data_IF_874765631650
#
_entry.id   IF_874765631650
#
_cell.length_a   1.000
_cell.length_b   1.000
_cell.length_c   1.000
_cell.angle_alpha   90.00
_cell.angle_beta   90.00
_cell.angle_gamma   90.00
#
_symmetry.space_group_name_H-M   'P 1'
#
loop_
_entity.id
_entity.type
_entity.pdbx_description
1 polymer ?
#
# COMPACT_ATOMS: atom_id res chain seq x y z
N UNK A 1 -19.93 -20.74 26.74
CA UNK A 1 -18.43 -21.19 26.80
C UNK A 1 -17.24 -20.26 26.55
N UNK A 2 -17.01 -19.74 26.81
CA UNK A 2 -15.88 -18.78 26.32
C UNK A 2 -14.25 -20.43 26.01
N UNK A 3 -13.56 -20.24 25.03
CA UNK A 3 -12.48 -20.66 25.01
C UNK A 3 -12.02 -20.37 25.89
N UNK A 4 -11.04 -21.50 27.00
CA UNK A 4 -10.15 -21.50 27.30
C UNK A 4 -8.97 -20.95 26.59
N UNK A 5 -7.93 -19.40 26.99
CA UNK A 5 -6.76 -19.54 26.29
C UNK A 5 -5.98 -20.65 26.59
N UNK A 6 -5.22 -21.22 25.29
CA UNK A 6 -4.54 -22.00 25.66
C UNK A 6 -2.76 -21.26 25.44
N UNK A 7 -2.88 -21.57 26.98
CA UNK A 7 -1.06 -21.29 27.60
C UNK A 7 -0.59 -22.49 27.01
N UNK A 8 0.24 -22.31 26.01
CA UNK A 8 1.91 -23.39 26.36
C UNK A 8 2.19 -22.61 27.03
N UNK A 9 2.78 -23.49 27.88
CA UNK A 9 4.01 -23.25 28.89
C UNK A 9 5.14 -23.67 28.19
N UNK A 10 5.92 -22.66 28.29
CA UNK A 10 6.94 -22.98 27.57
C UNK A 10 8.30 -23.51 29.10
N UNK A 11 7.66 -24.90 29.27
CA UNK A 11 8.91 -24.69 30.53
C UNK A 11 10.58 -24.71 30.09
N UNK A 12 11.08 -23.88 30.87
CA UNK A 12 11.97 -23.60 30.79
C UNK A 12 12.65 -25.11 31.34
N UNK A 13 13.39 -25.71 30.69
CA UNK A 13 14.17 -27.21 31.31
C UNK A 13 14.90 -26.63 32.44
N UNK A 14 14.83 -27.29 33.81
CA UNK A 14 15.62 -27.09 34.28
C UNK A 14 17.01 -27.97 34.03
N UNK A 15 17.91 -27.31 34.31
CA UNK A 15 19.32 -27.91 33.99
C UNK A 15 19.89 -29.08 34.90
N UNK A 16 19.43 -30.02 34.37
CA UNK A 16 20.36 -31.40 35.08
C UNK A 16 21.20 -31.44 34.11
N UNK A 17 22.61 -30.88 34.52
CA UNK A 17 23.71 -31.52 33.19
C UNK A 17 24.09 -32.60 33.61
N UNK A 18 23.96 -33.32 32.44
CA UNK A 18 25.14 -34.54 32.06
C UNK A 18 25.11 -34.38 30.36
N UNK A 19 25.93 -33.96 29.37
CA UNK A 19 26.30 -34.00 27.83
C UNK A 19 25.54 -34.73 26.89
N UNK A 20 24.22 -34.15 26.52
CA UNK A 20 23.87 -34.43 25.59
C UNK A 20 23.29 -32.84 24.98
N UNK A 21 23.41 -32.43 23.49
CA UNK A 21 23.43 -31.08 23.46
C UNK A 21 21.93 -31.08 23.36
N UNK A 22 21.68 -30.23 24.70
CA UNK A 22 20.09 -29.18 24.71
C UNK A 22 20.03 -28.08 23.56
N UNK A 23 19.16 -28.38 22.60
CA UNK A 23 19.06 -27.05 21.75
C UNK A 23 18.55 -26.03 22.69
N UNK A 24 18.94 -24.50 22.82
CA UNK A 24 18.55 -23.31 23.21
C UNK A 24 17.02 -22.62 22.47
N UNK A 25 16.02 -22.53 23.50
CA UNK A 25 14.83 -22.15 22.57
C UNK A 25 15.14 -20.67 22.63
N UNK A 26 15.47 -19.84 21.86
CA UNK A 26 15.18 -18.15 22.40
C UNK A 26 13.67 -17.66 20.98
N UNK A 27 13.27 -16.83 21.91
CA UNK A 27 11.72 -15.91 21.19
C UNK A 27 12.39 -14.48 21.32
N UNK A 28 12.37 -14.34 19.91
CA UNK A 28 12.82 -13.40 18.78
C UNK A 28 11.26 -12.41 18.57
N UNK A 29 10.92 -11.52 19.67
CA UNK A 29 9.74 -10.53 19.42
C UNK A 29 9.13 -10.86 20.22
N UNK A 30 7.63 -10.40 19.92
CA UNK A 30 7.63 -9.46 19.54
C UNK A 30 8.00 -8.08 20.15
N UNK A 31 8.40 -7.84 21.31
CA UNK A 31 9.50 -6.63 22.29
C UNK A 31 10.39 -7.16 21.82
N UNK A 32 11.22 -6.75 20.59
CA UNK A 32 12.23 -6.58 19.75
C UNK A 32 12.22 -5.73 18.92
N UNK A 33 13.43 -4.50 18.42
CA UNK A 33 13.18 -3.55 17.47
C UNK A 33 12.98 -3.92 16.56
N UNK A 34 13.79 -5.19 15.90
CA UNK A 34 13.48 -5.61 14.57
C UNK A 34 12.50 -6.19 14.26
N UNK A 35 11.79 -7.22 15.20
CA UNK A 35 10.52 -7.34 14.94
C UNK A 35 9.16 -6.13 15.17
N UNK A 36 9.52 -4.73 14.80
CA UNK A 36 8.52 -3.86 14.83
C UNK A 36 7.37 -4.17 15.94
N UNK A 37 7.28 -5.13 17.38
CA UNK A 37 6.41 -5.46 17.71
C UNK A 37 4.96 -6.26 17.83
N UNK A 38 5.31 -6.73 16.19
CA UNK A 38 4.28 -7.42 15.72
C UNK A 38 4.48 -8.89 15.27
N UNK A 39 5.21 -9.25 15.20
CA UNK A 39 5.68 -10.67 15.27
C UNK A 39 6.55 -11.42 15.75
N UNK A 40 6.60 -12.74 16.17
CA UNK A 40 7.52 -13.23 17.25
C UNK A 40 7.92 -14.62 16.27
N UNK A 41 9.38 -14.82 16.36
CA UNK A 41 10.06 -15.78 15.83
C UNK A 41 10.75 -16.54 17.24
N UNK A 42 10.71 -17.93 17.06
CA UNK A 42 10.75 -18.86 18.43
C UNK A 42 11.81 -19.95 17.31
N UNK A 43 12.87 -19.86 17.92
CA UNK A 43 14.20 -20.43 17.39
C UNK A 43 14.32 -21.12 18.29
N UNK A 44 15.15 -22.47 17.55
CA UNK A 44 15.81 -23.86 18.27
C UNK A 44 17.26 -23.71 18.06
N UNK A 45 18.00 -23.59 18.74
CA UNK A 45 19.14 -22.97 18.37
C UNK A 45 20.40 -23.77 19.34
N UNK A 46 21.38 -24.42 18.25
CA UNK A 46 22.32 -25.03 18.48
C UNK A 46 23.82 -24.29 18.22
N UNK A 47 24.01 -23.87 19.11
CA UNK A 47 25.17 -22.75 19.25
C UNK A 47 24.49 -21.87 18.53
N UNK A 48 25.10 -21.18 17.42
CA UNK A 48 24.59 -19.95 17.10
C UNK A 48 23.62 -20.39 15.80
N UNK A 49 23.43 -21.78 15.40
CA UNK A 49 22.46 -21.87 14.21
C UNK A 49 21.31 -22.32 14.45
N UNK A 50 20.75 -21.88 13.53
CA UNK A 50 18.84 -21.92 13.69
C UNK A 50 18.93 -23.46 13.57
N UNK A 51 18.11 -24.26 14.41
CA UNK A 51 18.12 -25.82 13.46
C UNK A 51 16.62 -25.60 13.28
N UNK A 52 15.81 -24.61 13.91
CA UNK A 52 14.58 -24.65 13.71
C UNK A 52 13.73 -23.48 14.31
N UNK A 53 12.98 -22.80 13.02
CA UNK A 53 12.27 -21.91 13.45
C UNK A 53 10.60 -21.21 13.40
N UNK A 54 9.94 -21.28 14.48
CA UNK A 54 8.46 -21.23 13.87
C UNK A 54 8.30 -19.28 13.95
N UNK A 55 7.24 -19.12 13.32
CA UNK A 55 7.22 -18.00 13.05
C UNK A 55 5.24 -17.61 13.48
N UNK A 56 5.11 -16.95 14.46
CA UNK A 56 3.69 -16.46 15.26
C UNK A 56 3.20 -15.06 14.79
N UNK A 57 2.16 -15.37 13.96
CA UNK A 57 1.82 -14.05 13.61
C UNK A 57 0.60 -13.41 14.45
N UNK A 58 -0.34 -12.46 13.82
CA UNK A 58 -1.54 -11.79 14.80
C UNK A 58 -1.52 -11.20 15.78
N UNK A 59 -0.31 -10.45 15.87
CA UNK A 59 -0.56 -9.99 16.80
C UNK A 59 -0.78 -7.95 16.62
N UNK A 60 -1.09 -7.82 15.08
CA UNK A 60 -1.51 -6.49 14.53
C UNK A 60 -3.15 -7.02 13.87
N UNK A 61 -3.49 -8.34 14.14
CA UNK A 61 -4.95 -8.49 13.83
C UNK A 61 -6.03 -7.84 14.13
N UNK A 62 -6.66 -6.93 13.27
CA UNK A 62 -7.38 -5.82 13.46
C UNK A 62 -8.80 -6.14 12.67
N UNK A 63 -9.22 -7.38 12.32
CA UNK A 63 -10.76 -7.94 11.85
C UNK A 63 -10.79 -7.07 10.68
N UNK A 64 -9.70 -6.58 9.85
CA UNK A 64 -10.05 -5.36 8.65
C UNK A 64 -11.20 -6.35 7.82
N UNK A 65 -10.67 -7.70 7.37
CA UNK A 65 -12.07 -8.21 6.54
C UNK A 65 -13.43 -7.92 6.87
N UNK A 66 -13.49 -8.12 8.39
CA UNK A 66 -14.51 -7.93 8.75
C UNK A 66 -15.47 -6.86 9.22
N UNK A 67 -14.61 -6.04 9.97
CA UNK A 67 -15.14 -4.04 9.72
C UNK A 67 -15.66 -3.74 8.29
N UNK A 68 -14.78 -4.12 6.92
CA UNK A 68 -15.06 -4.08 5.57
C UNK A 68 -16.41 -4.34 5.53
N UNK A 69 -16.74 -5.73 6.14
CA UNK A 69 -17.92 -6.00 5.92
C UNK A 69 -19.53 -5.31 6.75
N UNK A 70 -18.81 -5.01 8.20
CA UNK A 70 -20.06 -4.24 8.56
C UNK A 70 -20.36 -2.94 8.37
N UNK A 71 -19.67 -2.25 7.28
CA UNK A 71 -19.96 -0.91 6.56
C UNK A 71 -20.09 -1.08 5.23
N UNK A 72 -20.30 -0.03 4.75
CA UNK A 72 -20.44 0.36 3.40
C UNK A 72 -19.23 0.57 2.61
N UNK A 73 -19.54 0.27 1.56
CA UNK A 73 -18.21 0.14 0.38
C UNK A 73 -17.61 1.29 0.42
N UNK A 74 -17.83 2.57 0.84
CA UNK A 74 -17.13 3.89 0.92
C UNK A 74 -16.20 3.33 2.38
N UNK A 75 -16.86 3.05 3.65
CA UNK A 75 -16.53 2.82 4.74
C UNK A 75 -14.73 1.82 4.85
N UNK A 76 -14.81 0.97 4.14
CA UNK A 76 -13.57 0.27 3.99
C UNK A 76 -12.34 1.34 3.47
N UNK A 77 -12.14 1.94 2.80
CA UNK A 77 -10.96 2.77 1.97
C UNK A 77 -10.24 3.52 2.85
N UNK A 78 -10.87 4.09 4.39
CA UNK A 78 -9.93 4.15 5.38
C UNK A 78 -9.09 3.25 6.07
N UNK A 79 -10.22 1.91 6.04
CA UNK A 79 -8.60 0.96 6.47
C UNK A 79 -8.12 0.54 5.27
N UNK A 80 -8.65 0.37 4.30
CA UNK A 80 -7.14 0.03 3.27
C UNK A 80 -5.84 0.64 3.29
N UNK A 81 -5.64 2.11 3.41
CA UNK A 81 -4.34 2.97 3.98
C UNK A 81 -4.02 1.94 5.13
N UNK A 82 -4.60 1.39 6.14
CA UNK A 82 -3.90 0.88 7.42
C UNK A 82 -3.31 -0.58 6.92
N UNK A 83 -3.58 -1.38 5.35
CA UNK A 83 -2.81 -2.18 5.13
C UNK A 83 -1.64 -2.35 4.97
N UNK A 84 -1.20 -1.89 4.05
CA UNK A 84 0.73 -1.56 3.77
C UNK A 84 0.38 0.29 4.18
N UNK A 85 0.60 0.73 5.59
CA UNK A 85 0.76 1.97 5.26
C UNK A 85 1.91 2.47 4.93
N UNK A 86 2.50 2.19 4.16
CA UNK A 86 3.81 2.89 3.68
C UNK A 86 4.00 3.18 2.39
N UNK A 87 2.76 2.74 1.50
CA UNK A 87 1.73 2.20 0.06
C UNK A 87 0.87 2.79 0.14
N UNK A 88 0.03 3.22 1.01
CA UNK A 88 -1.43 3.30 0.95
C UNK A 88 -2.02 3.85 -0.12
N UNK A 89 -1.81 4.59 -1.19
CA UNK A 89 -2.29 4.91 -2.69
C UNK A 89 -2.66 3.74 -3.51
N UNK A 90 -1.48 2.43 -3.24
CA UNK A 90 -1.71 1.50 -3.86
C UNK A 90 -3.02 0.34 -3.69
N UNK A 91 -2.94 0.44 -2.15
CA UNK A 91 -4.45 -0.45 -1.60
C UNK A 91 -5.67 0.13 -1.54
N UNK A 92 -5.52 1.63 -1.75
CA UNK A 92 -6.91 2.78 -1.82
C UNK A 92 -7.41 2.16 -3.07
N UNK A 93 -6.60 2.15 -4.58
CA UNK A 93 -6.76 1.96 -6.01
C UNK A 93 -7.58 0.81 -6.03
N UNK A 94 -5.87 -0.23 -5.18
CA UNK A 94 -6.70 -1.26 -6.11
C UNK A 94 -8.38 -1.71 -5.18
N UNK A 95 -8.78 -1.17 -3.96
CA UNK A 95 -9.58 -1.72 -3.50
C UNK A 95 -11.05 -1.25 -4.63
N UNK A 96 -10.40 0.53 -4.52
CA UNK A 96 -11.66 0.97 -5.16
C UNK A 96 -12.21 0.26 -6.67
N UNK A 97 -10.86 0.21 -7.42
CA UNK A 97 -11.07 -0.77 -8.83
C UNK A 97 -11.35 -2.58 -8.58
N UNK A 98 -11.55 -2.88 -7.43
CA UNK A 98 -12.34 -4.13 -7.24
C UNK A 98 -13.80 -3.68 -7.23
N UNK A 99 -14.14 -2.63 -6.37
CA UNK A 99 -15.78 -2.54 -6.48
C UNK A 99 -16.23 -1.81 -7.66
N UNK A 100 -15.18 -0.82 -8.26
CA UNK A 100 -15.11 -0.46 -9.82
C UNK A 100 -15.77 -1.35 -11.02
N UNK A 101 -14.78 -2.69 -10.84
CA UNK A 101 -15.10 -3.71 -11.31
C UNK A 101 -16.81 -4.53 -10.99
N UNK A 102 -17.20 -4.40 -9.68
CA UNK A 102 -18.31 -5.26 -9.43
C UNK A 102 -19.63 -4.36 -9.97
N UNK A 103 -19.04 -2.73 -10.17
CA UNK A 103 -20.26 -2.03 -10.36
C UNK A 103 -20.30 -2.37 -11.93
N UNK A 104 -19.81 -2.59 -12.64
CA UNK A 104 -19.26 -2.57 -14.22
C UNK A 104 -18.54 -1.54 -15.14
N UNK A 105 -18.12 -0.26 -13.87
CA UNK A 105 -17.91 1.04 -14.28
C UNK A 105 -16.43 1.33 -14.64
N UNK A 106 -16.41 2.14 -15.58
CA UNK A 106 -14.69 2.80 -16.03
C UNK A 106 -14.45 4.08 -15.53
N UNK A 107 -13.49 3.97 -15.01
CA UNK A 107 -12.50 5.17 -14.90
C UNK A 107 -12.62 6.25 -15.63
N UNK A 108 -12.40 7.57 -15.66
CA UNK A 108 -11.89 8.71 -16.59
C UNK A 108 -10.43 8.23 -16.98
N UNK A 109 -9.98 8.77 -18.69
CA UNK A 109 -8.82 8.57 -18.94
C UNK A 109 -7.69 9.33 -17.84
N UNK A 110 -7.73 10.87 -17.49
CA UNK A 110 -7.01 11.16 -16.73
C UNK A 110 -6.79 10.86 -15.35
N UNK A 111 -8.23 9.92 -15.12
CA UNK A 111 -7.68 9.37 -13.57
C UNK A 111 -6.98 7.93 -13.63
N UNK A 112 -6.90 7.53 -14.66
CA UNK A 112 -5.97 6.37 -14.99
C UNK A 112 -4.43 6.79 -14.65
N UNK A 113 -4.28 7.66 -14.93
CA UNK A 113 -3.10 8.13 -15.48
C UNK A 113 -2.40 8.87 -13.93
N UNK A 114 -3.39 9.65 -13.49
CA UNK A 114 -3.55 10.03 -12.29
C UNK A 114 -3.26 8.86 -10.90
N UNK A 115 -3.63 7.77 -11.15
CA UNK A 115 -3.70 6.45 -10.38
C UNK A 115 -2.55 5.85 -10.36
N UNK A 116 -1.94 6.13 -11.98
CA UNK A 116 -0.44 5.45 -11.80
C UNK A 116 0.14 5.79 -11.74
N UNK A 117 0.59 7.33 -11.93
CA UNK A 117 1.82 8.21 -11.49
C UNK A 117 1.76 7.95 -9.60
N UNK A 118 0.56 8.47 -8.94
CA UNK A 118 0.83 8.04 -7.22
C UNK A 118 0.89 6.88 -6.97
N UNK A 119 0.30 5.86 -7.55
CA UNK A 119 0.76 4.46 -6.94
C UNK A 119 2.23 4.14 -7.27
N UNK A 120 3.17 4.67 -8.18
CA UNK A 120 4.27 4.66 -8.01
C UNK A 120 5.32 5.22 -7.32
N UNK A 121 4.35 6.84 -7.33
CA UNK A 121 5.31 7.75 -6.04
C UNK A 121 4.91 6.43 -4.47
N UNK A 122 3.95 6.32 -4.25
CA UNK A 122 3.80 5.76 -3.40
C UNK A 122 4.73 4.35 -3.04
N UNK A 123 5.12 3.33 -4.14
CA UNK A 123 5.86 2.71 -4.19
C UNK A 123 7.34 2.75 -3.63
N UNK A 124 8.18 4.29 -4.39
CA UNK A 124 9.09 4.61 -4.20
C UNK A 124 9.30 4.98 -2.53
N UNK A 125 8.33 5.45 -2.12
CA UNK A 125 7.89 5.54 -0.66
C UNK A 125 8.41 3.94 0.39
N UNK A 126 7.70 3.35 -0.06
CA UNK A 126 7.79 2.10 0.48
C UNK A 126 8.94 1.43 0.61
N UNK A 127 9.86 0.85 -0.75
CA UNK A 127 11.37 0.69 -1.02
C UNK A 127 12.46 1.22 -0.60
N UNK A 128 12.19 2.62 -0.56
CA UNK A 128 13.06 3.38 0.49
C UNK A 128 12.68 3.14 1.98
N UNK A 129 11.73 2.98 2.13
CA UNK A 129 11.87 2.58 3.92
C UNK A 129 12.05 1.06 4.29
N UNK A 130 12.02 0.01 3.05
CA UNK A 130 12.13 -1.09 3.26
C UNK A 130 14.20 -0.81 3.21
N UNK A 131 14.24 -0.79 2.43
CA UNK A 131 15.99 -0.79 2.11
C UNK A 131 16.37 0.47 3.64
N UNK A 132 16.12 1.35 3.46
CA UNK A 132 16.20 2.29 4.98
C UNK A 132 16.72 1.19 5.85
N UNK A 133 15.18 0.57 6.87
CA UNK A 133 15.26 -0.12 7.17
C UNK A 133 16.35 -1.47 7.63
N UNK A 134 16.22 -2.42 6.40
CA UNK A 134 17.50 -3.30 6.39
C UNK A 134 18.81 -2.67 6.65
N UNK A 135 19.23 -1.81 6.10
CA UNK A 135 20.39 -1.26 6.39
C UNK A 135 20.65 -0.45 7.71
N UNK A 136 19.78 0.27 8.61
CA UNK A 136 19.70 0.45 10.01
C UNK A 136 19.82 -1.16 10.94
N UNK A 137 19.11 -2.35 10.08
CA UNK A 137 19.18 -2.87 11.21
C UNK A 137 20.79 -4.01 11.21
N UNK A 138 21.46 -3.73 10.27
CA UNK A 138 22.62 -4.47 9.88
C UNK A 138 23.83 -2.54 10.18
N UNK A 139 23.10 -1.73 11.16
CA UNK A 139 24.16 -0.88 11.44
C UNK A 139 24.52 0.32 10.32
N UNK A 140 23.90 0.30 9.70
CA UNK A 140 24.04 1.43 8.39
C UNK A 140 23.25 2.38 8.92
N UNK A 141 23.36 3.17 10.10
CA UNK A 141 22.18 3.84 10.36
C UNK A 141 22.08 5.19 9.39
N UNK A 142 23.26 6.18 9.27
CA UNK A 142 23.19 7.29 8.33
C UNK A 142 21.94 7.07 7.01
N UNK A 143 22.76 5.46 6.73
CA UNK A 143 21.61 4.70 4.92
C UNK A 143 20.59 5.15 5.28
N UNK A 144 20.06 4.91 6.69
CA UNK A 144 18.66 5.26 6.83
C UNK A 144 17.60 6.41 6.90
N UNK A 145 18.95 7.32 7.63
CA UNK A 145 18.51 9.05 7.47
C UNK A 145 18.36 9.36 5.99
N UNK A 146 19.20 9.09 5.21
CA UNK A 146 19.16 9.54 4.05
C UNK A 146 17.79 8.60 2.90
N UNK A 147 17.66 7.86 3.35
CA UNK A 147 16.39 7.23 2.81
C UNK A 147 15.16 7.73 3.28
N UNK A 148 14.80 8.30 4.26
CA UNK A 148 14.34 9.33 5.19
C UNK A 148 14.12 10.52 4.51
N UNK A 149 15.07 10.91 4.19
CA UNK A 149 14.89 11.94 3.53
C UNK A 149 14.78 12.58 2.30
N UNK A 150 14.80 11.68 1.29
CA UNK A 150 14.48 10.89 0.21
C UNK A 150 12.94 10.75 0.19
N UNK A 151 12.26 10.14 0.98
CA UNK A 151 10.97 10.02 1.52
C UNK A 151 10.18 11.19 2.12
N UNK A 152 11.12 11.89 2.56
CA UNK A 152 10.26 13.04 2.55
C UNK A 152 10.24 13.79 1.78
N UNK A 153 10.83 14.18 0.79
CA UNK A 153 10.64 14.85 -1.06
C UNK A 153 9.14 14.42 -1.61
N UNK A 154 8.90 13.02 -1.51
CA UNK A 154 7.84 12.39 -2.21
C UNK A 154 6.61 12.42 -1.05
N UNK A 155 6.81 12.56 0.34
CA UNK A 155 5.56 12.59 1.20
C UNK A 155 4.98 14.22 1.26
N UNK A 156 6.00 15.29 1.29
CA UNK A 156 5.58 16.60 0.29
C UNK A 156 4.70 16.47 -1.34
N UNK A 157 4.63 15.99 -2.30
CA UNK A 157 4.26 15.57 -3.18
C UNK A 157 2.93 14.74 -3.16
N UNK A 158 2.30 13.91 -2.22
CA UNK A 158 1.36 13.18 -1.75
C UNK A 158 0.99 14.20 -0.45
N UNK A 159 1.21 14.98 0.20
CA UNK A 159 0.73 15.94 0.99
C UNK A 159 0.21 17.32 -0.06
N UNK A 160 0.55 18.03 -1.11
CA UNK A 160 -0.13 18.30 -1.73
C UNK A 160 -1.26 18.25 -2.80
N UNK A 161 -1.50 16.92 -2.66
CA UNK A 161 -2.62 16.49 -3.60
C UNK A 161 -3.74 16.37 -2.52
N UNK A 162 -2.85 14.88 -1.45
CA UNK A 162 -4.06 14.85 -0.30
C UNK A 162 -4.50 15.10 0.57
N UNK A 163 -3.57 16.45 1.22
CA UNK A 163 -3.90 16.83 2.17
C UNK A 163 -2.47 16.18 3.38
N UNK A 164 -2.23 14.60 3.71
CA UNK A 164 -1.76 14.20 4.61
C UNK A 164 -0.70 12.96 3.88
N UNK A 165 0.08 12.93 4.51
CA UNK A 165 1.27 12.31 3.85
C UNK A 165 1.04 10.54 4.24
N UNK A 166 0.60 10.06 4.99
CA UNK A 166 0.12 8.33 5.22
C UNK A 166 -0.98 7.98 5.31
N UNK A 167 -1.68 7.81 5.94
CA UNK A 167 -3.37 7.91 6.04
C UNK A 167 -4.37 8.97 5.08
N UNK A 168 -4.38 8.66 4.04
CA UNK A 168 -4.56 9.20 3.47
C UNK A 168 -5.88 9.41 2.17
N UNK A 169 -6.59 8.22 2.09
CA UNK A 169 -7.70 8.27 1.97
C UNK A 169 -8.17 8.88 0.34
N UNK A 170 -7.04 8.87 -0.51
CA UNK A 170 -7.14 9.68 -1.88
C UNK A 170 -7.76 9.08 -2.77
N UNK A 171 -7.87 7.68 -3.01
CA UNK A 171 -8.85 6.79 -4.18
C UNK A 171 -10.30 6.85 -3.46
N UNK A 172 -11.13 6.81 -4.68
CA UNK A 172 -12.36 7.07 -4.13
C UNK A 172 -13.08 5.71 -5.82
N UNK A 173 -14.41 5.15 -4.81
CA UNK A 173 -15.17 4.34 -6.47
C UNK A 173 -15.01 5.40 -7.23
N UNK A 174 -14.88 5.13 -8.57
CA UNK A 174 -15.22 6.49 -9.73
C UNK A 174 -14.12 7.29 -9.68
N UNK A 175 -12.98 7.23 -9.28
CA UNK A 175 -12.15 8.21 -9.46
C UNK A 175 -11.08 8.20 -8.43
N UNK A 176 -10.60 9.86 -8.16
CA UNK A 176 -10.18 10.29 -6.80
C UNK A 176 -10.50 11.48 -5.92
N UNK A 177 -10.20 11.28 -5.10
CA UNK A 177 -10.82 12.89 -3.82
C UNK A 177 -10.64 14.34 -4.93
N UNK A 178 -9.21 14.31 -5.83
CA UNK A 178 -9.58 15.89 -6.20
C UNK A 178 -8.21 15.72 -7.15
N UNK A 179 -8.15 16.34 -7.97
CA UNK A 179 -7.31 16.87 -9.20
C UNK A 179 -5.85 16.98 -8.95
N UNK A 180 -4.79 16.84 -9.22
CA UNK A 180 -3.59 17.06 -9.30
C UNK A 180 -3.24 18.52 -9.18
N UNK A 181 -2.98 19.48 -8.48
CA UNK A 181 -2.62 21.00 -8.32
C UNK A 181 -1.70 21.18 -9.57
N UNK A 182 -1.61 22.71 -10.06
CA UNK A 182 -0.91 23.28 -11.34
C UNK A 182 0.58 22.79 -10.66
N UNK A 183 1.36 22.89 -11.63
CA UNK A 183 2.49 22.65 -11.61
C UNK A 183 3.26 21.54 -11.38
N UNK A 184 2.15 20.09 -10.55
CA UNK A 184 2.30 19.16 -9.57
C UNK A 184 3.67 18.87 -10.47
N UNK A 185 4.11 17.92 -12.00
CA UNK A 185 5.00 17.64 -12.49
C UNK A 185 6.18 18.20 -12.38
N UNK A 186 6.10 19.65 -12.58
CA UNK A 186 7.56 20.12 -12.43
C UNK A 186 7.97 19.94 -10.93
N UNK A 187 7.10 19.88 -10.16
CA UNK A 187 7.48 19.40 -8.55
C UNK A 187 7.87 17.88 -8.52
N UNK A 188 7.17 17.14 -9.11
CA UNK A 188 7.34 15.52 -9.17
C UNK A 188 9.34 15.32 -9.56
N UNK A 189 9.69 16.36 -10.93
CA UNK A 189 11.11 16.32 -11.77
C UNK A 189 11.53 16.51 -10.85
N UNK A 190 11.63 17.56 -9.92
CA UNK A 190 12.45 17.93 -8.75
C UNK A 190 12.43 16.98 -7.82
N UNK A 191 11.56 16.64 -6.94
CA UNK A 191 11.64 15.39 -5.87
C UNK A 191 12.18 14.02 -6.91
N UNK A 192 12.16 13.72 -7.61
CA UNK A 192 12.55 12.61 -7.89
C UNK A 192 14.50 13.21 -8.57
N UNK A 193 14.60 13.93 -8.41
CA UNK A 193 16.27 14.77 -9.02
C UNK A 193 16.81 14.86 -8.00
N UNK A 194 16.61 15.26 -6.92
CA UNK A 194 16.71 15.54 -5.03
C UNK A 194 16.99 13.46 -4.80
N UNK A 195 15.77 12.67 -5.06
CA UNK A 195 15.82 10.97 -4.67
C UNK A 195 16.95 10.14 -5.31
N UNK A 196 17.00 10.46 -6.45
CA UNK A 196 18.01 9.80 -7.56
C UNK A 196 19.89 10.25 -6.85
N UNK A 197 19.92 11.58 -6.52
CA UNK A 197 20.84 12.16 -6.04
C UNK A 197 20.99 11.33 -4.34
N UNK A 198 20.27 11.24 -3.75
CA UNK A 198 20.44 10.16 -2.55
C UNK A 198 20.41 8.74 -2.85
N UNK A 199 19.89 7.93 -3.68
CA UNK A 199 20.03 6.53 -4.33
C UNK A 199 21.58 6.32 -4.51
N UNK A 200 22.03 7.33 -5.66
CA UNK A 200 23.51 7.23 -5.56
C UNK A 200 24.35 7.58 -4.31
N UNK A 201 24.24 8.42 -3.80
CA UNK A 201 24.64 8.65 -2.08
C UNK A 201 24.62 6.90 -1.46
N UNK A 202 23.92 6.28 -1.67
CA UNK A 202 23.26 5.09 -1.06
C UNK A 202 24.25 3.74 -1.09
N UNK A 203 24.05 3.77 -2.82
CA UNK A 203 25.38 3.14 -3.46
C UNK A 203 26.15 3.36 -3.22
N UNK A 204 27.07 4.26 -3.33
CA UNK A 204 28.20 4.19 -2.96
C UNK A 204 28.65 3.97 -1.19
N UNK A 205 27.21 4.13 -0.57
CA UNK A 205 27.71 3.73 0.99
C UNK A 205 27.49 1.95 1.23
N UNK A 206 26.76 1.77 0.84
CA UNK A 206 26.12 0.39 0.96
C UNK A 206 26.17 -0.49 0.03
N UNK A 207 26.14 -0.25 -1.34
CA UNK A 207 26.32 -1.27 -2.61
C UNK A 207 27.95 -2.15 -2.69
N UNK A 208 28.89 -1.62 -2.44
CA UNK A 208 29.92 -1.73 -2.34
C UNK A 208 30.54 -2.20 -1.18
N UNK A 209 29.74 -2.00 0.15
CA UNK A 209 30.38 -2.08 1.43
C UNK A 209 30.72 -3.93 2.04
N UNK A 210 32.16 -4.28 1.94
CA UNK A 210 32.35 -4.88 2.26
C UNK A 210 31.18 -6.20 3.37
N UNK A 211 31.19 -5.19 4.82
CA UNK A 211 30.24 -5.86 5.56
C UNK A 211 28.92 -5.89 5.34
N UNK A 212 28.04 -4.95 4.61
CA UNK A 212 27.04 -5.51 3.89
C UNK A 212 26.73 -6.24 3.00
N UNK A 213 27.70 -6.70 1.76
CA UNK A 213 27.93 -7.64 1.19
C UNK A 213 27.85 -8.89 1.91
N UNK A 214 28.84 -9.10 3.24
CA UNK A 214 29.51 -9.76 3.69
C UNK A 214 27.82 -10.82 4.58
N UNK A 215 26.97 -9.83 4.56
CA UNK A 215 26.26 -10.21 5.96
C UNK A 215 24.49 -10.18 4.68
N UNK A 216 24.93 -10.41 3.44
CA UNK A 216 23.24 -9.69 2.60
C UNK A 216 23.59 -11.42 1.65
N UNK A 217 24.72 -11.63 1.10
CA UNK A 217 24.90 -12.36 0.13
C UNK A 217 25.30 -14.00 0.57
N UNK A 218 24.41 -14.79 0.30
CA UNK A 218 24.09 -15.98 0.08
C UNK A 218 23.29 -16.42 1.60
N UNK A 219 23.05 -15.50 2.17
CA UNK A 219 22.02 -15.65 3.33
C UNK A 219 20.68 -15.34 3.13
N UNK A 220 19.81 -15.95 3.99
CA UNK A 220 18.17 -15.89 3.51
C UNK A 220 17.80 -16.23 2.06
N UNK A 221 18.52 -17.09 1.33
CA UNK A 221 18.52 -17.74 0.07
C UNK A 221 17.17 -18.58 -0.04
N UNK A 222 16.45 -18.32 -1.45
CA UNK A 222 15.12 -19.43 -1.95
C UNK A 222 15.40 -19.83 -2.76
N UNK A 223 15.63 -21.12 -3.90
CA UNK A 223 15.26 -20.97 -4.85
C UNK A 223 14.28 -20.89 -5.77
N UNK A 224 14.34 -20.88 -6.93
CA UNK A 224 13.48 -20.43 -7.78
C UNK A 224 11.80 -21.26 -7.72
N UNK A 225 12.32 -23.01 -7.72
CA UNK A 225 11.16 -23.47 -7.45
C UNK A 225 10.39 -23.36 -6.17
N UNK A 226 11.18 -23.27 -4.28
CA UNK A 226 10.96 -23.24 -3.52
C UNK A 226 9.55 -21.83 -3.26
N UNK A 227 10.72 -20.41 -4.39
CA UNK A 227 9.54 -19.23 -4.02
C UNK A 227 8.36 -19.13 -4.77
N UNK A 228 8.30 -20.26 -6.19
CA UNK A 228 7.15 -20.58 -6.87
C UNK A 228 6.19 -21.50 -6.30
N UNK A 229 6.37 -22.49 -5.21
CA UNK A 229 5.98 -23.21 -4.50
C UNK A 229 4.94 -22.72 -3.35
N UNK A 230 5.98 -21.88 -2.89
CA UNK A 230 5.29 -20.97 -1.28
C UNK A 230 4.40 -19.85 -2.11
N UNK A 231 4.23 -19.22 -3.43
CA UNK A 231 3.48 -18.30 -4.34
C UNK A 231 3.47 -17.09 -3.92
N UNK A 232 5.26 -16.76 -3.58
CA UNK A 232 5.32 -15.78 -3.44
C UNK A 232 5.69 -15.01 -4.73
N UNK A 233 5.28 -13.51 -4.67
CA UNK A 233 5.60 -12.57 -5.78
C UNK A 233 6.15 -11.20 -5.65
N UNK A 234 5.94 -10.55 -6.63
CA UNK A 234 6.92 -9.35 -6.18
C UNK A 234 7.99 -9.35 -6.21
N UNK A 235 9.08 -8.20 -5.26
CA UNK A 235 10.52 -8.34 -5.39
C UNK A 235 11.37 -9.32 -5.00
N UNK A 236 10.73 -10.43 -4.12
CA UNK A 236 11.40 -11.62 -3.68
C UNK A 236 11.09 -12.52 -5.19
N UNK A 237 10.18 -12.84 -5.63
CA UNK A 237 10.10 -13.79 -6.91
C UNK A 237 10.90 -13.33 -8.10
N UNK A 238 11.39 -11.92 -8.31
CA UNK A 238 12.03 -11.31 -9.27
C UNK A 238 13.54 -11.19 -8.26
N UNK A 239 14.00 -11.51 -7.42
CA UNK A 239 15.26 -11.72 -7.07
C UNK A 239 15.40 -13.37 -7.53
N UNK A 240 14.75 -14.38 -7.64
CA UNK A 240 14.98 -15.45 -8.27
C UNK A 240 14.87 -15.81 -9.91
N UNK A 241 14.81 -14.56 -10.54
CA UNK A 241 14.94 -14.42 -11.90
C UNK A 241 13.89 -14.54 -12.50
N UNK A 242 12.22 -14.45 -11.83
CA UNK A 242 11.34 -14.78 -12.38
C UNK A 242 10.43 -13.58 -13.03
N UNK A 243 10.65 -12.64 -13.84
CA UNK A 243 9.95 -11.66 -14.33
C UNK A 243 8.28 -11.27 -14.26
N UNK A 244 7.93 -11.63 -12.84
CA UNK A 244 6.42 -11.51 -13.22
C UNK A 244 5.99 -10.40 -12.12
N UNK A 245 5.15 -9.58 -12.93
CA UNK A 245 4.71 -8.40 -12.46
C UNK A 245 3.31 -8.43 -12.97
N UNK A 246 2.09 -7.62 -12.05
CA UNK A 246 0.62 -7.65 -12.45
C UNK A 246 0.63 -6.10 -13.50
N UNK A 247 1.58 -5.50 -13.09
CA UNK A 247 1.55 -4.87 -14.21
C UNK A 247 1.52 -4.78 -15.69
N UNK A 248 2.44 -5.85 -16.20
CA UNK A 248 2.34 -6.40 -17.66
C UNK A 248 1.99 -7.65 -17.77
N UNK A 249 1.62 -8.51 -16.80
CA UNK A 249 0.41 -9.54 -16.56
C UNK A 249 -0.78 -9.52 -16.85
N UNK A 250 -1.25 -8.51 -16.21
CA UNK A 250 -2.97 -7.89 -15.96
C UNK A 250 -2.46 -6.59 -15.79
N UNK A 251 -2.60 -6.06 -17.29
CA UNK A 251 -2.10 -4.70 -17.06
C UNK A 251 -3.68 -3.74 -16.72
N UNK A 252 -3.33 -2.72 -16.08
CA UNK A 252 -4.27 -1.76 -15.38
C UNK A 252 -4.29 -0.48 -15.09
N UNK A 253 -5.31 0.32 -15.05
CA UNK A 253 -5.02 2.09 -14.94
C UNK A 253 -4.19 2.19 -16.63
N UNK A 254 -3.10 3.02 -16.37
CA UNK A 254 -2.11 3.52 -17.24
C UNK A 254 -0.99 2.38 -17.69
N UNK A 255 -1.26 1.14 -17.02
CA UNK A 255 0.12 0.95 -17.54
C UNK A 255 0.97 -0.23 -18.44
N UNK A 256 -0.39 -0.37 -19.42
CA UNK A 256 -0.40 -0.97 -20.81
C UNK A 256 -0.01 0.30 -22.07
N UNK A 257 0.63 2.21 -21.31
CA UNK A 257 0.86 3.17 -22.08
C UNK A 257 2.10 3.69 -21.87
N UNK A 258 2.84 3.15 -20.97
CA UNK A 258 3.82 3.52 -20.12
C UNK A 258 4.74 2.48 -20.58
N UNK A 259 6.11 2.77 -20.89
CA UNK A 259 7.17 1.95 -20.82
C UNK A 259 8.22 1.57 -19.76
N UNK A 260 8.13 0.61 -19.12
CA UNK A 260 9.35 0.08 -18.06
C UNK A 260 9.82 -1.25 -18.05
N UNK A 261 10.67 -1.18 -17.71
CA UNK A 261 11.56 -2.80 -17.49
C UNK A 261 11.05 -3.83 -16.31
N UNK A 262 11.20 -4.86 -16.36
CA UNK A 262 10.97 -5.57 -15.06
C UNK A 262 12.39 -5.86 -14.21
N UNK A 263 12.87 -5.30 -13.04
CA UNK A 263 14.58 -5.49 -12.85
C UNK A 263 14.15 -7.39 -12.07
N UNK A 264 15.01 -7.82 -12.57
CA UNK A 264 15.50 -9.29 -12.00
C UNK A 264 16.59 -9.75 -12.02
N UNK A 265 16.98 -10.32 -10.62
CA UNK A 265 18.33 -10.77 -9.97
C UNK A 265 17.94 -12.68 -10.53
N UNK A 266 19.00 -13.49 -9.89
CA UNK A 266 19.47 -14.86 -10.14
C UNK A 266 19.91 -15.45 -8.33
N UNK A 267 20.34 -15.21 -7.26
CA UNK A 267 20.36 -15.60 -6.77
C UNK A 267 19.57 -16.09 -5.68
N UNK A 268 18.57 -14.96 -5.29
CA UNK A 268 17.14 -15.37 -4.67
C UNK A 268 17.72 -14.98 -2.95
N UNK A 269 18.62 -14.60 -2.34
CA UNK A 269 19.37 -13.71 -1.33
C UNK A 269 18.54 -12.30 -0.97
N UNK A 270 19.40 -12.16 0.58
CA UNK A 270 18.57 -10.99 0.52
C UNK A 270 19.27 -9.86 0.00
N UNK A 271 21.06 -9.70 -1.07
CA UNK A 271 21.39 -9.21 -1.59
C UNK A 271 20.73 -8.54 -3.08
N UNK A 272 20.27 -9.92 -3.82
CA UNK A 272 19.31 -9.72 -4.95
C UNK A 272 18.19 -8.88 -4.36
N UNK A 273 17.14 -9.25 -3.63
CA UNK A 273 15.98 -8.95 -2.69
C UNK A 273 16.49 -7.40 -2.81
N UNK A 274 17.62 -6.58 -2.22
CA UNK A 274 17.69 -5.12 -2.21
C UNK A 274 18.07 -4.55 -3.69
N UNK A 275 19.15 -5.41 -4.52
CA UNK A 275 19.42 -4.69 -5.95
C UNK A 275 17.92 -4.35 -6.63
N UNK A 276 16.99 -5.74 -6.57
CA UNK A 276 16.10 -5.56 -7.27
C UNK A 276 14.84 -3.96 -6.81
N UNK A 277 14.60 -4.09 -5.39
CA UNK A 277 14.23 -3.08 -5.12
C UNK A 277 14.66 -1.23 -5.16
N UNK A 278 15.73 -1.58 -5.22
CA UNK A 278 17.21 -0.18 -5.60
C UNK A 278 16.74 -0.16 -7.34
N UNK A 279 16.70 -1.23 -8.14
CA UNK A 279 16.48 -0.93 -9.11
C UNK A 279 15.06 -0.41 -9.83
N UNK A 280 13.59 -0.94 -9.04
CA UNK A 280 12.30 -0.57 -9.21
C UNK A 280 12.15 0.64 -9.10
N UNK A 281 12.86 1.28 -7.86
CA UNK A 281 12.41 2.70 -7.72
C UNK A 281 12.72 3.52 -8.72
N UNK A 282 13.98 3.36 -9.77
CA UNK A 282 14.30 3.78 -11.18
C UNK A 282 13.06 4.09 -11.86
N UNK A 283 12.56 2.44 -12.14
CA UNK A 283 11.93 1.92 -12.92
C UNK A 283 10.26 2.55 -12.39
N UNK A 284 9.75 2.75 -11.33
CA UNK A 284 8.77 3.81 -10.86
C UNK A 284 8.90 5.46 -10.97
N UNK A 285 9.95 6.30 -10.83
CA UNK A 285 10.15 7.01 -11.34
C UNK A 285 9.68 7.53 -13.04
N UNK A 286 10.68 6.04 -13.31
CA UNK A 286 10.17 6.34 -15.48
C UNK A 286 9.30 6.32 -15.20
N UNK A 287 8.18 5.84 -14.47
CA UNK A 287 6.68 5.40 -15.35
C UNK A 287 5.71 6.47 -14.51
N UNK A 288 6.09 7.33 -13.42
CA UNK A 288 5.36 8.19 -13.02
C UNK A 288 5.93 9.39 -14.16
N UNK A 289 6.80 9.86 -14.44
CA UNK A 289 7.40 10.72 -15.15
C UNK A 289 6.59 10.32 -16.65
N UNK A 290 6.74 9.48 -16.89
CA UNK A 290 5.63 9.11 -18.64
C UNK A 290 4.67 9.16 -18.46
N UNK A 291 3.68 9.00 -17.06
CA UNK A 291 2.52 9.16 -16.87
C UNK A 291 1.64 10.91 -16.87
N UNK A 292 2.95 11.23 -16.22
CA UNK A 292 2.48 12.67 -15.96
C UNK A 292 2.63 13.54 -17.37
N UNK A 293 3.59 12.95 -17.84
CA UNK A 293 3.88 13.59 -19.50
C UNK A 293 2.56 13.42 -20.20
N UNK A 294 2.22 12.12 -20.20
CA UNK A 294 0.93 11.77 -21.33
C UNK A 294 -0.43 12.21 -20.58
N UNK A 295 -0.40 12.39 -19.68
CA UNK A 295 -1.84 12.59 -18.61
C UNK A 295 -2.77 13.77 -19.58
N UNK A 296 -3.66 13.11 -19.83
CA UNK A 296 -4.78 14.15 -20.66
C UNK A 296 -5.66 15.03 -19.88
N UNK A 297 -6.09 16.08 -20.18
CA UNK A 297 -7.10 16.49 -19.70
C UNK A 297 -8.43 16.22 -19.45
N UNK A 298 -9.10 16.51 -18.68
CA UNK A 298 -10.78 16.55 -18.73
C UNK A 298 -11.06 15.81 -16.99
N UNK A 299 -11.99 15.48 -16.85
CA UNK A 299 -12.79 15.32 -15.91
C UNK A 299 -12.26 13.64 -15.16
N UNK A 300 -11.76 13.95 -13.36
CA UNK A 300 -11.10 12.76 -13.02
C UNK A 300 -12.23 11.54 -12.10
N UNK A 301 -13.24 12.14 -12.45
CA UNK A 301 -14.34 11.32 -11.78
C UNK A 301 -15.50 10.28 -12.86
N UNK A 302 -15.60 9.48 -12.16
CA UNK A 302 -17.42 8.75 -12.93
C UNK A 302 -18.35 9.03 -11.97
N UNK A 303 -19.70 8.81 -13.22
CA UNK A 303 -20.79 8.19 -11.61
C UNK A 303 -20.82 6.76 -11.54
N UNK A 304 -22.10 6.40 -10.81
CA UNK A 304 -22.54 4.90 -10.80
C UNK A 304 -22.66 4.38 -12.36
N UNK A 305 -22.87 4.95 -13.35
CA UNK A 305 -23.33 4.47 -14.51
C UNK A 305 -22.11 4.71 -15.48
N UNK A 306 -21.25 5.37 -14.93
CA UNK A 306 -19.86 5.18 -15.55
C UNK A 306 -19.51 6.65 -16.60
N UNK A 307 -20.44 7.75 -16.17
CA UNK A 307 -20.66 9.07 -17.12
C UNK A 307 -19.35 9.78 -16.57
N UNK A 308 -18.51 10.39 -17.38
CA UNK A 308 -17.66 11.33 -17.02
C UNK A 308 -18.39 12.65 -16.20
N UNK A 309 -18.03 13.05 -14.91
CA UNK A 309 -18.27 14.01 -14.05
C UNK A 309 -17.46 15.75 -14.60
N UNK A 310 -17.87 16.28 -15.88
CA UNK A 310 -17.44 17.70 -15.64
C UNK A 310 -17.92 18.22 -15.06
N UNK A 311 -17.02 18.95 -13.99
CA UNK A 311 -16.72 19.91 -13.27
C UNK A 311 -17.85 20.84 -13.73
N UNK A 312 -17.42 21.58 -14.75
CA UNK A 312 -17.69 22.77 -15.81
C UNK A 312 -19.37 22.68 -15.99
N UNK A 313 -19.74 21.64 -16.23
CA UNK A 313 -21.19 21.14 -16.65
C UNK A 313 -21.73 21.33 -15.36
N UNK A 314 -21.77 21.19 -14.23
CA UNK A 314 -22.10 21.67 -13.12
C UNK A 314 -22.62 22.90 -12.59
N UNK A 315 -21.58 23.96 -12.89
CA UNK A 315 -22.39 25.29 -12.46
C UNK A 315 -23.56 25.87 -13.29
N UNK A 316 -23.92 25.48 -14.37
CA UNK A 316 -24.98 25.55 -15.00
C UNK A 316 -26.37 24.94 -14.10
N UNK A 317 -26.06 23.86 -13.84
CA UNK A 317 -27.42 22.64 -13.62
C UNK A 317 -27.37 23.51 -12.22
N UNK A 318 -26.81 23.24 -10.99
CA UNK A 318 -27.38 24.45 -9.60
C UNK A 318 -28.53 25.25 -9.82
N UNK A 319 -28.65 25.91 -11.16
CA UNK A 319 -29.72 26.89 -11.36
C UNK A 319 -31.10 25.90 -11.40
N UNK A 320 -31.33 24.47 -11.76
CA UNK A 320 -32.65 23.74 -12.35
C UNK A 320 -33.07 23.05 -11.70
N UNK A 321 -31.77 22.38 -10.39
CA UNK A 321 -32.85 22.05 -9.62
C UNK A 321 -33.14 20.37 -9.45
N UNK A 322 -32.69 19.66 -10.51
CA UNK A 322 -32.52 18.57 -11.31
C UNK A 322 -31.75 17.57 -11.13
N UNK A 323 -30.74 17.20 -10.41
CA UNK A 323 -29.31 16.72 -10.91
C UNK A 323 -29.72 14.94 -9.97
N UNK A 324 -30.25 14.03 -10.08
CA UNK A 324 -30.36 13.02 -9.77
C UNK A 324 -29.30 12.41 -9.42
N UNK A 325 -28.83 12.20 -8.63
CA UNK A 325 -28.00 11.37 -8.34
C UNK A 325 -26.11 11.79 -7.81
N UNK A 326 -25.99 13.50 -8.63
CA UNK A 326 -24.89 14.04 -8.59
C UNK A 326 -24.76 14.93 -7.26
N UNK A 327 -23.62 14.95 -6.96
CA UNK A 327 -23.31 15.84 -5.46
C UNK A 327 -22.43 16.82 -6.41
N UNK A 328 -23.11 17.75 -6.76
CA UNK A 328 -22.39 18.93 -7.05
C UNK A 328 -22.69 20.04 -6.38
N UNK A 329 -22.44 20.82 -5.64
CA UNK A 329 -22.58 22.16 -5.58
C UNK A 329 -21.52 22.91 -5.54
N UNK A 330 -21.84 23.74 -6.58
CA UNK A 330 -20.90 25.31 -6.22
C UNK A 330 -21.37 25.64 -5.27
N UNK A 331 -20.87 25.46 -4.14
CA UNK A 331 -21.26 26.06 -2.72
C UNK A 331 -21.14 28.06 -3.34
N UNK A 332 -23.01 28.18 -3.30
CA UNK A 332 -22.91 29.86 -3.06
C UNK A 332 -22.43 29.70 -1.76
N UNK A 333 -21.44 30.46 -1.20
CA UNK A 333 -21.12 30.93 0.20
C UNK A 333 -22.31 31.66 0.21
N UNK A 334 -22.80 31.16 1.56
CA UNK A 334 -23.74 32.50 2.32
C UNK A 334 -23.59 33.75 1.94
N UNK A 335 -24.53 34.38 2.08
CA UNK A 335 -24.17 35.62 1.57
C UNK A 335 -23.68 36.54 2.62
N UNK A 336 -23.47 36.15 4.21
CA UNK A 336 -22.72 36.29 5.18
C UNK A 336 -21.80 35.76 5.07
N UNK A 337 -20.76 35.28 4.06
CA UNK A 337 -19.47 34.86 3.99
C UNK A 337 -19.05 35.14 2.76
N UNK A 338 -19.81 36.09 2.24
CA UNK A 338 -18.88 36.43 0.34
C UNK A 338 -18.10 37.81 1.19
N UNK A 339 -17.83 37.97 1.96
CA UNK A 339 -16.65 38.84 2.68
C UNK A 339 -15.55 38.72 3.28
N UNK A 340 -15.28 37.21 3.34
CA UNK A 340 -13.90 36.90 3.71
C UNK A 340 -13.00 36.38 2.41
N UNK A 341 -11.84 37.46 2.27
CA UNK A 341 -10.75 36.56 1.32
C UNK A 341 -10.43 35.32 1.78
N UNK A 342 -11.11 34.38 1.33
CA UNK A 342 -10.44 33.24 1.26
C UNK A 342 -11.03 32.61 -0.20
N UNK A 343 -9.73 32.20 -0.90
CA UNK A 343 -9.71 31.42 -1.82
C UNK A 343 -10.95 30.67 -2.21
N UNK A 344 -11.59 31.42 -3.37
CA UNK A 344 -12.88 30.77 -4.06
C UNK A 344 -12.67 29.18 -3.66
N UNK A 345 -13.37 28.48 -2.95
CA UNK A 345 -13.48 27.29 -3.35
C UNK A 345 -13.69 26.65 -4.67
N UNK A 346 -13.11 27.06 -5.78
CA UNK A 346 -12.52 27.02 -6.79
C UNK A 346 -12.31 25.40 -7.01
N UNK A 347 -14.32 24.88 -7.79
CA UNK A 347 -13.96 23.20 -8.03
C UNK A 347 -13.53 22.22 -7.36
N UNK A 348 -13.89 21.82 -6.39
CA UNK A 348 -13.79 20.13 -5.83
C UNK A 348 -14.81 19.72 -7.33
N UNK A 349 -13.63 19.02 -7.52
CA UNK A 349 -14.18 17.54 -8.69
C UNK A 349 -14.96 16.93 -7.63
N UNK A 350 -16.03 16.72 -7.96
CA UNK A 350 -17.05 15.79 -7.20
C UNK A 350 -17.54 14.66 -7.81
N UNK A 351 -17.05 13.76 -7.32
CA UNK A 351 -17.86 12.30 -8.12
C UNK A 351 -19.35 12.33 -6.77
N UNK A 352 -20.05 11.23 -7.81
CA UNK A 352 -21.70 10.90 -7.28
C UNK A 352 -21.27 11.31 -5.54
N UNK A 353 -22.25 11.93 -5.40
CA UNK A 353 -22.43 12.28 -3.63
C UNK A 353 -22.59 10.73 -3.29
N UNK A 354 -23.03 9.37 -2.90
CA UNK A 354 -23.24 7.75 -3.06
C UNK A 354 -21.69 7.73 -2.59
N UNK A 355 -20.53 8.36 -3.13
CA UNK A 355 -19.17 7.63 -3.13
C UNK A 355 -18.14 8.93 -2.28
N UNK A 356 -18.38 10.30 -2.63
CA UNK A 356 -17.62 11.36 -1.80
C UNK A 356 -18.17 12.05 -0.94
N UNK A 357 -17.41 12.40 0.28
CA UNK A 357 -18.30 13.09 1.05
C UNK A 357 -18.11 14.67 0.68
N UNK A 358 -18.96 15.54 1.35
CA UNK A 358 -18.68 16.68 0.93
C UNK A 358 -17.91 17.23 1.57
N UNK A 359 -16.82 18.45 0.94
CA UNK A 359 -15.78 19.34 2.13
C UNK A 359 -16.50 19.69 3.45
N UNK A 360 -15.34 19.47 4.22
CA UNK A 360 -15.93 20.22 5.76
C UNK A 360 -16.68 21.44 5.71
N UNK A 361 -16.20 21.96 4.94
CA UNK A 361 -16.98 23.54 4.93
C UNK A 361 -18.40 23.01 4.19
N UNK A 362 -18.49 22.99 3.32
CA UNK A 362 -19.80 22.58 2.89
C UNK A 362 -20.45 21.93 3.88
N UNK A 363 -20.36 20.32 4.53
CA UNK A 363 -20.99 20.26 5.68
C UNK A 363 -21.36 20.72 6.66
N UNK A 364 -20.36 21.69 6.89
CA UNK A 364 -21.13 22.79 8.05
C UNK A 364 -21.72 24.01 7.65
N UNK A 365 -21.47 24.45 6.56
CA UNK A 365 -21.90 25.40 6.25
C UNK A 365 -23.27 25.52 5.05
N UNK A 366 -23.64 24.18 4.77
CA UNK A 366 -24.94 24.24 4.22
C UNK A 366 -25.98 22.87 4.65
N UNK A 367 -27.10 23.22 4.80
CA UNK A 367 -28.24 21.98 4.41
C UNK A 367 -27.87 20.99 3.59
N UNK A 368 -27.77 21.10 2.17
CA UNK A 368 -27.68 20.14 1.57
C UNK A 368 -26.25 19.69 1.89
N UNK A 369 -25.43 20.11 1.87
CA UNK A 369 -24.03 19.55 2.28
C UNK A 369 -24.13 18.74 3.20
N UNK A 370 -25.10 19.05 4.86
CA UNK A 370 -24.68 18.25 5.73
C UNK A 370 -25.60 16.66 5.54
N UNK A 371 -26.90 17.18 4.88
CA UNK A 371 -27.76 15.71 4.19
C UNK A 371 -26.55 15.32 3.67
N UNK A 372 -26.28 15.46 2.55
CA UNK A 372 -25.32 14.74 1.98
C UNK A 372 -24.32 13.68 2.52
N UNK A 373 -23.69 14.26 3.08
CA UNK A 373 -22.80 14.01 4.52
C UNK A 373 -23.41 12.67 5.10
N UNK A 374 -24.72 13.21 5.45
CA UNK A 374 -25.71 12.20 6.53
C UNK A 374 -25.63 11.00 5.35
N UNK A 375 -26.52 11.01 4.40
CA UNK A 375 -26.62 10.01 3.42
C UNK A 375 -25.13 9.20 3.16
N UNK A 376 -24.15 9.50 3.24
CA UNK A 376 -23.06 8.79 2.99
C UNK A 376 -22.51 7.94 4.35
N UNK A 377 -22.69 8.53 5.08
CA UNK A 377 -22.41 7.65 6.43
C UNK A 377 -23.29 6.82 7.83
N UNK A 378 -24.66 7.37 7.07
CA UNK A 378 -25.51 6.38 7.68
C UNK A 378 -25.65 4.93 6.83
N UNK A 379 -26.35 4.59 7.46
CA UNK A 379 -26.65 2.98 7.19
C UNK A 379 -27.89 3.01 6.10
N UNK A 380 -28.42 2.31 4.99
CA UNK A 380 -29.16 2.48 4.08
C UNK A 380 -28.88 3.43 2.96
N UNK A 381 -27.86 3.50 2.93
CA UNK A 381 -27.37 4.82 1.57
C UNK A 381 -26.24 4.48 1.32
N UNK A 382 -25.53 5.00 0.11
CA UNK A 382 -24.18 4.54 -0.65
C UNK A 382 -24.72 3.89 -1.84
N UNK A 383 -23.40 3.08 -2.15
CA UNK A 383 -23.49 2.41 -3.24
C UNK A 383 -24.17 1.50 -3.03
N UNK A 384 -25.42 0.53 -4.19
CA UNK A 384 -25.27 -0.71 -4.09
C UNK A 384 -25.04 -1.43 -5.19
N UNK A 385 -24.26 -2.16 -5.22
CA UNK A 385 -23.45 -3.11 -6.84
C UNK A 385 -24.51 -3.68 -6.81
N UNK A 386 -24.92 -4.38 -8.06
CA UNK A 386 -25.72 -5.80 -8.51
C UNK A 386 -25.02 -6.81 -7.73
N UNK A 387 -25.78 -8.01 -7.32
CA UNK A 387 -25.21 -9.09 -6.96
C UNK A 387 -24.51 -9.28 -7.61
N UNK A 388 -22.60 -10.27 -7.42
CA UNK A 388 -22.08 -10.71 -8.19
C UNK A 388 -20.50 -10.94 -7.26
N UNK A 389 -19.69 -11.14 -7.68
CA UNK A 389 -18.15 -11.21 -7.10
C UNK A 389 -17.24 -10.58 -8.32
N UNK A 390 -16.32 -9.64 -7.79
CA UNK A 390 -15.36 -9.66 -8.67
C UNK A 390 -13.75 -9.39 -7.84
N UNK A 391 -12.61 -9.87 -8.54
CA UNK A 391 -11.34 -10.07 -7.86
C UNK A 391 -10.79 -8.64 -9.14
N UNK A 392 -10.02 -8.12 -8.23
CA UNK A 392 -9.07 -7.33 -8.70
C UNK A 392 -7.67 -7.40 -8.38
N UNK A 393 -6.93 -7.65 -9.11
CA UNK A 393 -5.15 -7.57 -8.32
C UNK A 393 -4.48 -6.33 -9.05
N UNK A 394 -3.41 -5.67 -8.23
CA UNK A 394 -2.45 -4.57 -7.96
C UNK A 394 -1.61 -5.18 -7.90
N UNK A 395 -0.19 -4.77 -8.53
CA UNK A 395 1.26 -4.45 -8.23
C UNK A 395 1.47 -3.62 -6.75
N UNK A 396 1.29 -4.65 -5.78
CA UNK A 396 2.35 -3.91 -4.77
C UNK A 396 3.54 -3.58 -4.39
N UNK A 397 3.96 -2.73 -3.46
CA UNK A 397 4.96 -2.73 -3.34
C UNK A 397 6.16 -3.93 -3.15
N UNK A 398 5.35 -5.35 -2.60
CA UNK A 398 5.66 -6.24 -1.64
C UNK A 398 5.30 -7.54 -2.47
N UNK A 399 4.28 -7.24 -3.70
CA UNK A 399 4.08 -7.89 -4.45
C UNK A 399 2.18 -7.66 -4.84
N UNK A 400 1.59 -9.23 -5.63
CA UNK A 400 0.42 -8.92 -5.74
C UNK A 400 -0.52 -8.89 -4.74
N UNK A 401 -1.13 -7.42 -4.76
CA UNK A 401 -2.35 -7.51 -3.82
C UNK A 401 -3.63 -7.70 -4.62
N UNK A 402 -4.32 -8.19 -3.92
CA UNK A 402 -5.65 -8.76 -4.08
C UNK A 402 -6.69 -8.17 -3.39
N UNK A 403 -7.46 -7.53 -4.31
CA UNK A 403 -9.05 -7.60 -3.07
C UNK A 403 -10.53 -8.56 -3.96
N UNK A 404 -10.98 -9.31 -3.29
CA UNK A 404 -12.26 -10.12 -3.99
C UNK A 404 -13.70 -9.58 -3.08
N UNK A 405 -14.35 -9.29 -3.99
CA UNK A 405 -15.25 -8.71 -3.35
C UNK A 405 -16.84 -8.86 -3.65
N UNK A 406 -17.33 -9.71 -3.14
CA UNK A 406 -18.96 -10.09 -3.12
C UNK A 406 -19.94 -9.52 -2.57
N UNK A 407 -20.88 -9.01 -3.68
CA UNK A 407 -22.09 -8.35 -3.40
C UNK A 407 -23.59 -9.22 -3.43
N UNK A 408 -24.29 -9.46 -2.35
CA UNK A 408 -25.46 -9.24 -2.08
C UNK A 408 -26.74 -8.43 -3.17
N UNK A 409 -26.50 -7.35 -3.48
CA UNK A 409 -27.27 -6.48 -3.92
C UNK A 409 -27.30 -5.27 -2.83
N UNK A 410 -26.77 -5.29 -1.38
CA UNK A 410 -27.09 -4.26 -0.33
C UNK A 410 -25.97 -3.08 -0.82
N UNK A 411 -26.09 -2.39 0.75
CA UNK A 411 -24.90 -1.36 0.76
C UNK A 411 -23.81 -1.72 1.12
N UNK A 412 -23.33 -3.00 1.73
CA UNK A 412 -22.60 -3.38 2.40
C UNK A 412 -22.13 -4.84 1.68
N UNK A 413 -20.39 -4.46 1.72
CA UNK A 413 -19.96 -6.15 0.86
C UNK A 413 -20.67 -7.50 1.49
N UNK A 414 -21.09 -8.03 1.16
CA UNK A 414 -20.87 -9.47 1.75
C UNK A 414 -20.08 -11.02 2.35
N UNK A 415 -18.66 -9.84 1.35
CA UNK A 415 -17.84 -10.67 1.36
C UNK A 415 -16.59 -9.81 0.82
N UNK A 416 -15.65 -9.39 1.81
CA UNK A 416 -14.50 -8.77 1.50
C UNK A 416 -13.08 -10.01 1.83
N UNK A 417 -11.80 -9.92 1.04
CA UNK A 417 -11.07 -10.83 1.13
C UNK A 417 -10.30 -9.97 0.64
N UNK A 418 -8.80 -9.71 1.63
CA UNK A 418 -7.84 -9.47 0.80
C UNK A 418 -6.58 -10.26 0.85
N UNK A 419 -6.32 -10.55 -0.43
CA UNK A 419 -4.88 -11.73 -0.38
C UNK A 419 -3.40 -10.40 -0.28
N UNK A 420 -2.87 -10.50 0.62
CA UNK A 420 -2.20 -9.89 1.06
C UNK A 420 -0.62 -10.15 0.33
N UNK A 421 0.23 -9.76 -0.25
CA UNK A 421 1.48 -9.92 -0.42
C UNK A 421 2.98 -9.96 0.66
N UNK A 422 2.55 -9.66 1.53
CA UNK A 422 3.74 -10.27 3.18
C UNK A 422 3.16 -11.48 3.67
N UNK A 423 2.30 -11.97 3.17
CA UNK A 423 2.35 -13.28 4.11
C UNK A 423 2.83 -14.52 3.29
N UNK A 424 2.75 -14.38 2.81
CA UNK A 424 3.55 -15.43 1.42
C UNK A 424 5.22 -15.41 1.98
N UNK A 425 6.17 -14.76 2.05
CA UNK A 425 7.19 -14.44 1.97
C UNK A 425 7.40 -14.24 3.74
N UNK A 426 6.64 -14.48 4.98
CA UNK A 426 6.29 -14.15 6.11
C UNK A 426 6.56 -15.52 6.61
N UNK A 427 5.73 -16.89 5.72
CA UNK A 427 5.38 -17.88 6.08
C UNK A 427 6.95 -19.00 5.30
N UNK A 428 7.28 -18.47 3.96
CA UNK A 428 8.64 -19.12 3.98
C UNK A 428 9.39 -18.40 5.03
N UNK A 429 9.65 -17.63 6.19
CA UNK A 429 10.73 -17.09 6.55
C UNK A 429 11.28 -18.05 7.40
N UNK A 430 10.97 -18.91 7.98
CA UNK A 430 11.28 -20.27 8.73
C UNK A 430 12.02 -21.20 7.95
N UNK A 431 11.79 -21.44 6.74
CA UNK A 431 12.72 -22.01 5.89
C UNK A 431 14.26 -20.82 5.30
N UNK A 432 13.80 -19.58 5.24
CA UNK A 432 14.87 -18.93 5.42
C UNK A 432 15.63 -18.67 6.34
N UNK A 433 15.43 -19.11 7.35
CA UNK A 433 16.68 -18.54 8.06
C UNK A 433 17.21 -19.99 8.99
N UNK A 434 16.45 -21.08 8.33
CA UNK A 434 16.92 -22.36 8.93
C UNK A 434 18.64 -22.62 8.77
N UNK A 435 19.71 -23.23 9.71
CA UNK A 435 20.60 -23.56 9.16
C UNK A 435 22.00 -21.76 9.16
N UNK A 436 20.97 -20.65 9.02
CA UNK A 436 21.47 -19.72 9.23
C UNK A 436 22.04 -19.51 10.60
N UNK A 437 22.73 -18.92 11.44
CA UNK A 437 23.45 -17.52 11.84
C UNK A 437 21.65 -16.68 12.64
N UNK A 438 22.00 -17.04 13.99
CA UNK A 438 20.82 -16.11 14.73
C UNK A 438 20.73 -14.26 14.54
N UNK A 439 22.18 -14.12 13.97
CA UNK A 439 22.48 -13.03 13.64
C UNK A 439 21.95 -12.80 11.78
N UNK A 440 21.84 -13.40 11.30
CA UNK A 440 21.05 -13.73 10.20
C UNK A 440 19.63 -13.47 9.99
N UNK A 441 19.35 -13.61 11.18
CA UNK A 441 17.51 -13.40 11.04
C UNK A 441 17.53 -12.12 11.19
N UNK A 442 17.77 -11.17 11.43
CA UNK A 442 17.37 -10.07 11.43
C UNK A 442 17.36 -9.35 9.78
N UNK A 443 18.72 -9.46 9.31
CA UNK A 443 18.34 -8.94 7.99
C UNK A 443 17.76 -9.92 6.90
N UNK A 444 17.17 -11.04 7.22
CA UNK A 444 16.78 -11.56 6.57
C UNK A 444 15.01 -11.60 6.19
N UNK A 445 14.84 -11.45 8.06
CA UNK A 445 13.25 -10.61 8.10
C UNK A 445 13.18 -9.25 7.37
N UNK A 446 14.31 -7.83 7.45
CA UNK A 446 13.91 -6.71 6.90
C UNK A 446 14.17 -6.87 5.47
N UNK A 447 14.59 -7.77 4.96
CA UNK A 447 14.76 -8.27 3.56
C UNK A 447 13.35 -8.74 2.65
N UNK A 448 12.86 -8.86 3.54
CA UNK A 448 11.23 -9.56 3.20
C UNK A 448 10.48 -8.44 3.13
N UNK A 449 10.68 -7.01 4.02
CA UNK A 449 9.90 -6.15 4.06
C UNK A 449 8.15 -6.61 4.51
N UNK A 450 7.87 -6.63 5.42
CA UNK A 450 7.13 -7.27 6.42
C UNK A 450 6.47 -5.93 7.14
N UNK A 451 5.03 -5.90 6.31
CA UNK A 451 4.79 -4.56 6.68
C UNK A 451 3.49 -5.60 7.41
N UNK A 452 2.82 -5.19 8.98
CA UNK A 452 2.06 -5.67 9.72
C UNK A 452 0.57 -5.70 9.94
N UNK A 453 -0.26 -4.84 9.31
CA UNK A 453 -0.86 -4.21 8.68
C UNK A 453 -1.84 -4.89 7.58
N UNK A 454 -0.94 -5.21 6.43
CA UNK A 454 -1.12 -6.22 5.67
C UNK A 454 -0.83 -7.47 5.87
N UNK A 455 0.12 -7.61 6.63
CA UNK A 455 0.14 -9.31 6.95
C UNK A 455 -0.72 -10.02 8.21
N UNK A 456 -1.72 -8.92 8.89
CA UNK A 456 -2.10 -9.70 9.93
C UNK A 456 -3.62 -9.26 9.36
N UNK A 457 -4.17 -8.67 8.89
CA UNK A 457 -5.65 -7.98 8.22
C UNK A 457 -6.30 -6.95 9.35
#
# INVERSE_FOLDING_TARGET
MSPEPVTREFMLGEGSGTGSGQNLQVGVGPAHPAMHGIIRIVTELDGEYIRKADVEIGYLHRAFEKDCEAGGYNNAIPYTDRLNYVSPLINNFAYASAVEKLLGIEITERCKYIRTAMAEISRICDHLTCVGATAMELGAFTVFLYMIKAREFLWELVEDVTGARLTISYGRVGGVKADLPDGFATKVGAAFKQTREVLDEVHRLLTGNRIFMDRMIGIGALSREETIAWGITGPLLRAVGVPYDVRRAHPHWAYDRVEFEIPTQKDGDNFARYLVRMAEMEQSMRIAEQALVAMPGGPVNVDFEGRPIDPASYVDQGKQGKTEGLLLVPIRLSPNLQGQNRPALEQVNVADKRVVMPPKETAYGSIEGLMNHFMLVMEGYGIRPPRGEAYFASEGANGELGFYVISDGTDRPYRVRCRPPCLMPVAALAQMIQGEMIADLVPTFGSVNMIGGELDR
#
